data_IF_112669954477
#
_entry.id   IF_112669954477
#
_cell.length_a   1.000
_cell.length_b   1.000
_cell.length_c   1.000
_cell.angle_alpha   90.00
_cell.angle_beta   90.00
_cell.angle_gamma   90.00
#
_symmetry.space_group_name_H-M   'P 1'
#
loop_
_entity.id
_entity.type
_entity.pdbx_description
1 polymer ?
#
# COMPACT_ATOMS: atom_id res chain seq x y z
N UNK A 1 -23.49 -0.26 0.11
CA UNK A 1 -22.56 -1.84 0.28
C UNK A 1 -22.18 -2.41 1.88
N UNK A 2 -22.28 -3.75 2.15
CA UNK A 2 -21.86 -3.94 3.38
C UNK A 2 -20.32 -4.04 4.07
N UNK A 3 -20.11 -3.33 5.27
CA UNK A 3 -18.82 -2.72 5.76
C UNK A 3 -18.20 -4.37 5.47
N UNK A 4 -18.20 -5.36 5.96
CA UNK A 4 -17.92 -6.83 5.23
C UNK A 4 -17.23 -7.18 4.01
N UNK A 5 -18.25 -6.20 2.59
CA UNK A 5 -17.47 -6.29 1.46
C UNK A 5 -16.64 -5.53 0.96
N UNK A 6 -16.65 -4.18 1.61
CA UNK A 6 -15.57 -3.32 1.21
C UNK A 6 -14.21 -3.83 1.90
N UNK A 7 -14.13 -4.51 3.20
CA UNK A 7 -12.98 -5.16 3.62
C UNK A 7 -12.58 -6.14 2.86
N UNK A 8 -13.05 -6.83 1.93
CA UNK A 8 -12.73 -8.15 1.52
C UNK A 8 -12.13 -7.17 0.15
N UNK A 9 -12.70 -6.12 -0.69
CA UNK A 9 -12.49 -5.99 -1.66
C UNK A 9 -11.61 -5.47 -1.57
N UNK A 10 -10.77 -4.62 -0.49
CA UNK A 10 -9.90 -3.65 0.35
C UNK A 10 -8.66 -4.54 0.21
N UNK A 11 -8.83 -5.88 1.03
CA UNK A 11 -7.94 -6.87 0.85
C UNK A 11 -6.99 -6.85 -0.26
N UNK A 12 -8.27 -7.78 -1.44
CA UNK A 12 -7.21 -7.62 -2.69
C UNK A 12 -6.84 -6.84 -3.49
N UNK A 13 -7.30 -5.47 -3.04
CA UNK A 13 -6.40 -4.28 -3.79
C UNK A 13 -5.29 -4.32 -3.09
N UNK A 14 -5.28 -4.39 -1.35
CA UNK A 14 -3.57 -4.30 -1.40
C UNK A 14 -2.73 -5.35 -1.70
N UNK A 15 -3.29 -7.02 -1.77
CA UNK A 15 -2.67 -8.37 -2.14
C UNK A 15 -2.24 -8.01 -3.84
N UNK A 16 -2.47 -6.93 -4.39
CA UNK A 16 -2.67 -6.49 -5.72
C UNK A 16 -1.46 -5.56 -5.73
N UNK A 17 -1.14 -4.81 -4.64
CA UNK A 17 -0.10 -4.02 -4.13
C UNK A 17 0.82 -4.85 -4.26
N UNK A 18 1.02 -5.37 -2.68
CA UNK A 18 2.20 -6.89 -2.54
C UNK A 18 2.53 -7.16 -3.17
N UNK A 19 1.93 -7.91 -4.54
CA UNK A 19 2.53 -8.92 -5.67
C UNK A 19 3.02 -7.81 -6.43
N UNK A 20 2.75 -6.20 -7.26
CA UNK A 20 3.41 -5.60 -7.65
C UNK A 20 5.02 -4.98 -6.95
N UNK A 21 4.84 -5.20 -5.60
CA UNK A 21 5.70 -4.61 -4.79
C UNK A 21 6.71 -5.93 -4.81
N UNK A 22 6.73 -6.92 -4.61
CA UNK A 22 7.78 -8.13 -4.86
C UNK A 22 7.60 -8.52 -5.80
N UNK A 23 7.29 -7.74 -7.46
CA UNK A 23 8.21 -7.84 -8.24
C UNK A 23 9.51 -7.51 -8.43
N UNK A 24 9.64 -6.75 -7.61
CA UNK A 24 11.13 -5.85 -7.63
C UNK A 24 12.00 -7.10 -7.15
N UNK A 25 11.92 -8.01 -6.38
CA UNK A 25 12.75 -8.54 -5.92
C UNK A 25 13.91 -9.62 -6.82
N UNK A 26 13.08 -9.35 -8.09
CA UNK A 26 13.47 -10.33 -9.19
C UNK A 26 14.39 -9.21 -10.14
N UNK A 27 14.07 -7.94 -9.94
CA UNK A 27 15.54 -7.19 -10.83
C UNK A 27 16.64 -7.53 -10.54
N UNK A 28 17.44 -7.96 -9.81
CA UNK A 28 18.53 -8.77 -9.66
C UNK A 28 18.64 -9.40 -10.74
N UNK A 29 17.89 -10.11 -10.93
CA UNK A 29 17.67 -11.57 -11.93
C UNK A 29 17.42 -11.37 -13.30
N UNK A 30 16.83 -10.14 -13.46
CA UNK A 30 15.94 -9.43 -14.73
C UNK A 30 17.41 -9.32 -16.13
N UNK A 31 18.60 -8.94 -15.71
CA UNK A 31 20.15 -8.74 -16.55
C UNK A 31 19.97 -10.73 -17.45
N UNK A 32 19.99 -9.74 -18.46
CA UNK A 32 20.53 -11.57 -19.59
C UNK A 32 21.65 -11.12 -20.58
N UNK A 33 21.96 -12.07 -20.32
CA UNK A 33 23.58 -12.04 -20.94
C UNK A 33 23.80 -11.21 -22.35
N UNK A 34 23.02 -10.22 -23.32
CA UNK A 34 23.27 -9.62 -24.35
C UNK A 34 22.78 -8.13 -23.89
N UNK A 35 22.47 -7.83 -22.54
CA UNK A 35 21.74 -6.59 -22.49
C UNK A 35 20.27 -6.52 -22.79
N UNK A 36 19.59 -7.56 -23.40
CA UNK A 36 18.20 -7.97 -23.00
C UNK A 36 17.65 -8.17 -22.11
N UNK A 37 16.30 -8.09 -20.86
CA UNK A 37 15.95 -8.60 -20.52
C UNK A 37 15.63 -9.92 -20.67
N UNK A 38 16.06 -10.70 -19.57
CA UNK A 38 16.21 -11.97 -19.25
C UNK A 38 14.23 -12.53 -19.56
N UNK A 39 14.00 -13.13 -19.67
CA UNK A 39 12.01 -13.85 -19.74
C UNK A 39 11.80 -13.71 -18.47
N UNK A 40 12.51 -13.74 -17.02
CA UNK A 40 12.27 -13.47 -15.87
C UNK A 40 11.51 -11.92 -15.55
N UNK A 41 12.99 -11.23 -15.88
CA UNK A 41 12.77 -9.41 -16.33
C UNK A 41 11.28 -9.60 -16.79
N UNK A 42 11.09 -9.65 -18.43
CA UNK A 42 9.88 -9.19 -18.66
C UNK A 42 8.45 -9.51 -17.66
N UNK A 43 8.71 -11.15 -17.61
CA UNK A 43 7.46 -11.38 -16.70
C UNK A 43 7.40 -10.30 -14.99
N UNK A 44 8.42 -10.14 -14.74
CA UNK A 44 8.58 -9.46 -13.46
C UNK A 44 7.91 -7.91 -13.87
N UNK A 45 8.66 -7.36 -15.04
CA UNK A 45 8.01 -6.60 -15.27
C UNK A 45 6.24 -5.86 -15.82
N UNK A 46 5.69 -7.55 -16.46
CA UNK A 46 4.11 -7.04 -16.54
C UNK A 46 3.57 -7.49 -15.44
N UNK A 47 3.58 -8.39 -14.45
CA UNK A 47 3.29 -8.90 -13.51
C UNK A 47 3.30 -7.38 -12.33
N UNK A 48 4.67 -6.48 -12.48
CA UNK A 48 4.51 -5.46 -11.67
C UNK A 48 3.78 -4.14 -12.08
N UNK A 49 3.15 -4.27 -13.70
CA UNK A 49 2.10 -3.03 -13.60
C UNK A 49 0.78 -3.53 -14.30
N UNK A 50 0.86 -4.80 -14.14
CA UNK A 50 -0.14 -5.51 -13.67
C UNK A 50 -0.95 -5.38 -12.71
N UNK A 51 0.04 -5.53 -11.45
CA UNK A 51 -0.46 -5.62 -10.00
C UNK A 51 -0.49 -4.31 -9.73
N UNK A 52 -0.18 -3.11 -9.70
CA UNK A 52 0.05 -1.76 -9.98
C UNK A 52 -0.80 -1.11 -10.57
N UNK A 53 -1.57 -1.40 -11.49
CA UNK A 53 -2.62 -0.87 -12.34
C UNK A 53 -3.95 -1.43 -11.61
N UNK A 54 -4.32 -2.90 -11.76
CA UNK A 54 -5.23 -3.56 -11.01
C UNK A 54 -5.61 -2.93 -9.38
N UNK A 55 -4.42 -2.56 -8.89
CA UNK A 55 -4.65 -1.98 -7.31
C UNK A 55 -5.21 -0.81 -7.58
N UNK A 56 -4.65 0.18 -8.65
CA UNK A 56 -4.91 1.27 -8.10
C UNK A 56 -6.58 1.41 -9.34
N UNK A 57 -7.16 0.92 -10.01
CA UNK A 57 -8.42 1.09 -10.89
C UNK A 57 -9.46 0.28 -9.58
N UNK A 58 -8.91 -0.76 -8.65
CA UNK A 58 -9.91 -1.46 -7.77
C UNK A 58 -9.89 -0.52 -6.94
N UNK A 59 -9.11 0.55 -6.45
CA UNK A 59 -9.39 1.56 -5.19
C UNK A 59 -10.07 2.39 -5.32
N UNK A 60 -9.92 3.00 -7.00
CA UNK A 60 -10.91 3.97 -7.32
C UNK A 60 -12.30 3.68 -7.38
N UNK A 61 -12.52 2.16 -8.23
CA UNK A 61 -13.71 1.72 -8.11
C UNK A 61 -14.55 1.25 -6.62
N UNK A 62 -14.06 1.28 -6.18
CA UNK A 62 -13.99 0.87 -4.58
C UNK A 62 -14.28 2.07 -3.62
N UNK A 63 -13.27 3.32 -3.76
CA UNK A 63 -13.67 4.64 -3.46
C UNK A 63 -15.01 5.26 -4.40
N UNK A 64 -15.26 4.94 -5.37
CA UNK A 64 -16.81 5.25 -6.08
C UNK A 64 -17.41 4.76 -5.94
N UNK A 65 -17.66 3.31 -5.62
CA UNK A 65 -19.07 2.63 -5.29
C UNK A 65 -19.40 2.80 -4.03
N UNK A 66 -18.71 3.31 -2.98
CA UNK A 66 -18.27 3.43 -1.29
C UNK A 66 -18.85 5.00 -0.71
N UNK A 67 -18.46 5.72 -2.11
CA UNK A 67 -18.23 6.86 -1.37
C UNK A 67 -19.40 7.90 -0.49
N UNK A 68 -20.75 7.26 -0.97
CA UNK A 68 -21.97 7.69 0.03
C UNK A 68 -22.00 6.94 1.10
N UNK A 69 -21.09 6.22 1.79
CA UNK A 69 -21.14 5.82 3.16
C UNK A 69 -19.95 6.12 3.69
N UNK A 70 -18.74 6.78 2.73
CA UNK A 70 -17.75 6.90 3.63
C UNK A 70 -17.92 8.23 3.70
N UNK A 71 -18.40 9.50 3.28
CA UNK A 71 -18.52 10.44 3.09
C UNK A 71 -20.02 10.66 4.45
N UNK A 72 -20.48 9.92 4.31
CA UNK A 72 -21.63 10.21 5.67
C UNK A 72 -21.14 9.75 6.88
N UNK A 73 -19.81 8.69 7.09
CA UNK A 73 -19.43 8.26 8.43
C UNK A 73 -18.15 8.92 8.61
N UNK A 74 -17.46 9.51 7.57
CA UNK A 74 -16.12 10.82 7.86
C UNK A 74 -16.86 11.63 7.27
N UNK A 75 -16.36 12.65 8.56
CA UNK A 75 -16.20 13.69 9.05
C UNK A 75 -15.33 14.51 7.87
N UNK A 76 -15.51 14.92 6.95
CA UNK A 76 -14.47 15.42 6.03
C UNK A 76 -13.53 16.28 6.55
N UNK A 77 -12.51 16.04 6.53
CA UNK A 77 -10.92 16.83 6.69
C UNK A 77 -10.54 16.77 4.87
N UNK A 78 -10.27 17.77 4.53
CA UNK A 78 -10.03 18.51 3.17
C UNK A 78 -9.34 17.54 2.32
N UNK A 79 -8.15 17.09 3.16
CA UNK A 79 -6.78 16.31 2.95
C UNK A 79 -6.80 15.45 2.20
N UNK A 80 -6.10 15.49 0.80
CA UNK A 80 -6.07 14.15 -0.18
C UNK A 80 -4.80 12.91 0.55
N UNK A 81 -5.66 12.23 0.50
CA UNK A 81 -4.90 10.84 1.11
C UNK A 81 -3.40 10.70 1.00
N UNK A 82 -2.91 11.51 -0.53
CA UNK A 82 -1.68 11.39 -0.31
C UNK A 82 -0.39 12.20 0.32
N UNK A 83 -1.42 13.04 0.73
CA UNK A 83 -0.73 14.64 1.53
C UNK A 83 -1.17 14.40 3.37
N UNK A 84 -1.50 13.35 3.53
CA UNK A 84 -1.88 12.88 5.15
C UNK A 84 -0.65 11.95 5.53
N UNK A 85 0.04 11.98 6.36
CA UNK A 85 0.43 11.57 6.84
C UNK A 85 0.34 10.65 8.25
N UNK A 86 0.80 9.81 9.03
CA UNK A 86 0.64 9.43 10.48
C UNK A 86 -1.07 9.46 10.83
N UNK A 87 -1.81 9.06 10.12
CA UNK A 87 -3.85 9.26 10.14
C UNK A 87 -3.63 8.52 11.28
N UNK A 88 -3.46 7.32 11.50
CA UNK A 88 -3.45 6.09 12.44
C UNK A 88 -2.39 5.64 13.04
N UNK A 89 -2.09 4.83 14.05
CA UNK A 89 -1.14 3.89 14.48
C UNK A 89 -0.22 2.82 13.02
N UNK A 90 -1.43 2.07 12.58
CA UNK A 90 -0.73 1.15 11.46
C UNK A 90 0.45 2.10 10.12
N UNK A 91 -0.53 2.98 10.06
CA UNK A 91 -0.07 4.23 9.09
C UNK A 91 1.19 4.76 9.87
N UNK A 92 1.04 5.24 10.92
CA UNK A 92 2.59 6.11 11.28
C UNK A 92 3.60 4.88 11.32
N UNK A 93 3.56 3.82 11.46
CA UNK A 93 4.42 3.00 11.48
C UNK A 93 4.97 2.79 9.62
N UNK A 94 4.22 2.88 9.19
CA UNK A 94 4.23 2.49 7.46
C UNK A 94 4.80 3.36 6.84
N UNK A 95 4.10 4.79 7.16
CA UNK A 95 5.18 6.40 6.74
C UNK A 95 6.40 6.20 7.60
N UNK A 96 6.56 5.87 8.83
CA UNK A 96 8.27 5.73 9.22
C UNK A 96 8.91 4.60 8.07
N UNK A 97 8.65 3.74 8.15
CA UNK A 97 8.97 2.67 7.42
C UNK A 97 9.93 3.45 5.97
N UNK A 98 8.31 3.70 5.13
CA UNK A 98 8.59 4.53 3.52
C UNK A 98 9.57 5.86 4.05
N UNK A 99 9.90 6.31 5.01
CA UNK A 99 10.40 7.75 5.11
C UNK A 99 11.95 6.89 5.03
N UNK A 100 12.29 5.89 6.16
CA UNK A 100 13.63 5.37 6.66
C UNK A 100 13.94 4.61 4.48
N UNK A 101 12.97 4.05 4.28
CA UNK A 101 13.41 3.04 2.62
C UNK A 101 13.77 3.82 1.84
N UNK A 102 12.91 5.29 1.39
CA UNK A 102 13.36 6.17 0.51
C UNK A 102 14.91 6.74 0.77
N UNK A 103 15.20 7.27 1.92
CA UNK A 103 16.52 7.82 2.72
C UNK A 103 17.63 6.14 2.17
N UNK A 104 17.39 5.07 2.59
CA UNK A 104 18.36 3.99 2.12
C UNK A 104 18.16 4.02 0.52
N UNK A 105 17.05 3.86 0.07
CA UNK A 105 16.92 3.95 -2.05
C UNK A 105 18.10 5.00 -2.72
N UNK A 106 18.25 6.23 -1.64
CA UNK A 106 18.16 7.16 -2.77
C UNK A 106 19.99 6.86 -2.23
N UNK A 107 19.91 7.03 -0.85
CA UNK A 107 21.58 6.24 -0.43
C UNK A 107 22.25 5.61 -1.51
N UNK A 108 21.67 4.26 -1.53
CA UNK A 108 22.21 2.97 -2.68
C UNK A 108 22.02 3.73 -4.32
N UNK A 109 21.62 4.72 -4.44
CA UNK A 109 21.52 4.83 -5.76
C UNK A 109 23.16 5.76 -6.33
N UNK A 110 23.13 6.37 -5.36
CA UNK A 110 24.38 7.86 -5.13
C UNK A 110 25.63 6.86 -4.77
N UNK A 111 25.47 5.62 -4.12
CA UNK A 111 26.45 4.97 -4.05
C UNK A 111 26.67 3.84 -4.55
N UNK A 112 27.05 3.45 -6.24
CA UNK A 112 27.56 2.01 -6.84
C UNK A 112 28.36 1.18 -6.25
N UNK A 113 28.79 1.41 -5.23
CA UNK A 113 29.52 -0.29 -4.43
C UNK A 113 28.70 -0.47 -3.25
N UNK A 114 27.64 -0.29 -3.06
CA UNK A 114 26.34 -0.48 -2.18
C UNK A 114 25.82 -2.11 -3.09
N UNK A 115 26.08 -3.16 -2.10
CA UNK A 115 25.41 -4.28 -2.78
C UNK A 115 23.99 -4.36 -3.40
N UNK A 116 23.64 -4.57 -4.58
CA UNK A 116 22.23 -5.11 -5.42
C UNK A 116 21.37 -5.24 -4.71
N UNK A 117 21.67 -6.26 -4.25
CA UNK A 117 20.34 -6.81 -2.97
C UNK A 117 19.92 -6.06 -1.75
N UNK A 118 20.90 -5.11 -1.12
CA UNK A 118 20.66 -3.69 -0.19
C UNK A 118 19.78 -3.26 -0.83
N UNK A 119 20.44 -3.11 -2.05
CA UNK A 119 19.60 -1.54 -3.28
C UNK A 119 18.09 -1.89 -3.21
N UNK A 120 17.80 -3.26 -3.79
CA UNK A 120 16.79 -4.11 -4.03
C UNK A 120 15.95 -4.24 -2.68
N UNK A 121 16.59 -4.23 -1.89
CA UNK A 121 15.86 -4.48 -0.11
C UNK A 121 15.08 -2.96 -0.21
N UNK A 122 16.10 -1.87 -0.06
CA UNK A 122 15.77 -0.67 0.45
C UNK A 122 14.51 -0.41 -0.98
N UNK A 123 14.68 -0.83 -2.43
CA UNK A 123 13.02 -0.24 -3.13
C UNK A 123 12.31 -0.81 -3.12
N UNK A 124 11.78 -2.08 -2.66
CA UNK A 124 11.61 -3.12 -1.99
C UNK A 124 10.24 -2.64 -0.87
N UNK A 125 10.96 -2.39 0.04
CA UNK A 125 10.49 -1.06 1.00
C UNK A 125 9.75 -0.32 1.04
N UNK A 126 10.81 0.83 0.02
CA UNK A 126 9.79 2.00 -0.56
C UNK A 126 8.75 2.00 -1.17
N UNK A 127 8.44 1.05 -2.20
CA UNK A 127 7.29 0.15 -3.32
C UNK A 127 6.15 0.06 -1.72
N UNK A 128 6.29 -0.76 -1.02
CA UNK A 128 5.22 -1.43 -0.11
C UNK A 128 5.01 -0.33 0.81
N UNK A 129 6.09 0.70 1.43
CA UNK A 129 5.73 2.16 2.32
C UNK A 129 4.58 2.96 1.70
N UNK A 130 5.05 3.04 0.20
CA UNK A 130 4.10 3.88 -1.04
C UNK A 130 2.88 3.44 -0.83
N UNK A 131 2.82 2.49 -1.08
CA UNK A 131 1.51 1.72 -1.35
C UNK A 131 0.67 1.36 0.01
N UNK A 132 1.52 1.35 0.96
CA UNK A 132 0.62 1.44 2.29
C UNK A 132 0.35 2.88 3.03
N UNK A 133 0.99 3.82 2.65
CA UNK A 133 0.79 5.22 2.77
C UNK A 133 -0.27 5.62 2.12
N UNK A 134 -0.39 5.36 1.15
CA UNK A 134 -1.67 5.72 -0.05
C UNK A 134 -3.10 4.85 0.46
N UNK A 135 -2.83 3.78 0.85
CA UNK A 135 -4.16 2.83 1.17
C UNK A 135 -4.62 2.86 2.85
N UNK A 136 -3.45 3.03 3.89
CA UNK A 136 -3.84 3.36 4.83
C UNK A 136 -4.19 4.87 5.31
N UNK A 137 -3.81 5.96 4.89
CA UNK A 137 -4.20 7.42 5.07
C UNK A 137 -5.43 7.32 4.52
N UNK A 138 -5.95 6.53 3.14
CA UNK A 138 -6.68 6.80 2.73
C UNK A 138 -8.17 7.00 3.45
N UNK A 139 -8.72 7.25 2.92
CA UNK A 139 -10.51 7.63 3.58
C UNK A 139 -11.41 6.24 3.73
N UNK A 140 -10.86 4.89 2.59
CA UNK A 140 -11.64 3.82 2.76
C UNK A 140 -10.99 2.81 3.80
N UNK A 141 -9.45 2.85 4.48
CA UNK A 141 -9.04 2.87 5.55
C UNK A 141 -9.72 3.09 6.88
N UNK A 142 -9.93 4.62 6.71
CA UNK A 142 -10.30 4.84 8.33
C UNK A 142 -11.78 5.02 8.84
N UNK A 143 -12.19 4.91 7.53
CA UNK A 143 -13.87 4.23 7.18
C UNK A 143 -14.27 2.74 8.04
N UNK A 144 -12.77 1.69 7.49
CA UNK A 144 -12.76 0.43 7.75
C UNK A 144 -12.40 0.63 9.59
N UNK A 145 -11.65 1.58 10.08
CA UNK A 145 -11.02 1.32 10.95
C UNK A 145 -11.67 1.91 12.01
N UNK A 146 -12.82 2.83 11.65
CA UNK A 146 -13.76 3.94 12.69
C UNK A 146 -14.70 2.40 12.93
N UNK A 147 -15.37 1.78 11.87
CA UNK A 147 -16.28 1.08 12.39
C UNK A 147 -15.74 -0.19 12.94
N UNK A 148 -14.26 -0.57 12.92
CA UNK A 148 -13.89 -1.46 13.99
C UNK A 148 -14.23 -0.92 15.75
N UNK A 149 -13.43 0.17 15.39
CA UNK A 149 -13.61 0.46 16.85
C UNK A 149 -14.47 1.08 17.95
N UNK A 150 -16.07 1.31 16.99
CA UNK A 150 -17.57 1.17 17.24
C UNK A 150 -17.89 0.25 18.08
N UNK A 151 -17.86 -1.31 16.96
CA UNK A 151 -18.25 -2.31 17.17
C UNK A 151 -17.50 -3.09 18.77
N UNK A 152 -16.20 -2.64 19.14
CA UNK A 152 -15.08 -2.49 20.49
C UNK A 152 -15.90 -1.89 21.56
N UNK A 153 -16.01 -0.72 21.41
CA UNK A 153 -17.05 0.16 22.42
C UNK A 153 -17.76 -0.74 22.71
N UNK A 154 -19.16 -0.99 21.71
CA UNK A 154 -20.28 -1.43 21.89
C UNK A 154 -20.21 -2.53 22.94
N UNK A 155 -19.27 -3.95 22.26
CA UNK A 155 -19.01 -4.82 23.26
C UNK A 155 -18.64 -4.80 24.69
N UNK A 156 -17.46 -3.52 25.04
CA UNK A 156 -16.94 -3.40 25.94
C UNK A 156 -18.39 -2.75 26.86
N UNK A 157 -18.94 -1.85 26.72
CA UNK A 157 -20.07 -1.44 27.46
C UNK A 157 -21.19 -2.25 27.76
N UNK A 158 -21.53 -3.22 26.68
CA UNK A 158 -22.23 -4.38 27.47
C UNK A 158 -21.52 -5.50 28.25
N UNK A 159 -20.18 -5.54 28.54
CA UNK A 159 -19.37 -6.05 29.29
C UNK A 159 -19.17 -5.71 30.58
N UNK A 160 -19.83 -4.20 30.86
CA UNK A 160 -19.90 -3.52 32.24
C UNK A 160 -20.98 -3.19 32.58
N UNK A 161 -22.43 -3.44 31.96
CA UNK A 161 -23.37 -3.27 32.16
C UNK A 161 -23.93 -4.52 32.43
#
# INVERSE_FOLDING_TARGET
MRTASIKKHFLLILAAFIISACMVILVPFSAGDEGNLSPIGYVAGILFWAGLIAGVTGYLFLYKKGKTLITENIHEKKIPSALRFFSNPPAAVMDTVMILSIAGTVYCALHVTISQYIAVFFLLMTLAGVYAHFLLNGKIYQYIWNCKKGHQSMKHDERKG
#
